data_IF_764564068350
#
_entry.id   IF_764564068350
#
_cell.length_a   1.000
_cell.length_b   1.000
_cell.length_c   1.000
_cell.angle_alpha   90.00
_cell.angle_beta   90.00
_cell.angle_gamma   90.00
#
_symmetry.space_group_name_H-M   'P 1'
#
loop_
_entity.id
_entity.type
_entity.pdbx_description
1 polymer ?
#
# COMPACT_ATOMS: atom_id res chain seq x y z
N UNK A 1 -9.26 -7.33 -9.88
CA UNK A 1 -7.77 -7.27 -9.99
C UNK A 1 -7.65 -6.57 -8.15
N UNK A 2 -7.77 -5.31 -7.86
CA UNK A 2 -7.92 -4.68 -6.75
C UNK A 2 -9.06 -5.19 -5.66
N UNK A 3 -9.98 -5.04 -6.11
CA UNK A 3 -11.45 -5.29 -5.78
C UNK A 3 -11.21 -6.46 -4.90
N UNK A 4 -10.93 -7.49 -5.65
CA UNK A 4 -10.72 -9.03 -5.00
C UNK A 4 -9.67 -8.88 -3.41
N UNK A 5 -8.53 -8.19 -3.34
CA UNK A 5 -7.82 -8.09 -2.14
C UNK A 5 -8.64 -6.95 -1.24
N UNK A 6 -9.51 -6.12 -1.78
CA UNK A 6 -10.08 -5.62 -0.38
C UNK A 6 -11.27 -5.93 -0.03
N UNK A 7 -11.82 -7.24 -0.65
CA UNK A 7 -13.26 -8.34 -0.13
C UNK A 7 -12.97 -8.58 1.14
N UNK A 8 -11.62 -8.67 1.87
CA UNK A 8 -11.53 -9.31 3.16
C UNK A 8 -12.12 -8.02 4.39
N UNK A 9 -11.50 -6.57 4.11
CA UNK A 9 -12.10 -6.03 4.52
C UNK A 9 -13.52 -5.48 4.63
N UNK A 10 -14.57 -5.78 5.28
CA UNK A 10 -16.09 -5.96 4.72
C UNK A 10 -16.28 -4.83 6.60
N UNK A 11 -15.35 -4.71 7.14
CA UNK A 11 -15.67 -3.70 8.58
C UNK A 11 -14.57 -2.15 8.11
N UNK A 12 -16.03 -1.38 8.03
CA UNK A 12 -15.34 0.27 7.87
C UNK A 12 -14.13 0.46 8.98
N UNK A 13 -14.41 -0.02 10.41
CA UNK A 13 -13.06 0.54 10.84
C UNK A 13 -11.63 -0.17 10.68
N UNK A 14 -11.65 -1.40 9.65
CA UNK A 14 -10.12 -2.09 9.48
C UNK A 14 -10.06 -1.16 8.24
N UNK A 15 -11.42 -0.59 7.45
CA UNK A 15 -10.76 -0.17 6.29
C UNK A 15 -10.32 1.22 6.45
N UNK A 16 -10.75 2.01 7.28
CA UNK A 16 -10.25 2.40 8.02
C UNK A 16 -8.94 2.88 8.44
N UNK A 17 -8.41 1.95 9.39
CA UNK A 17 -6.98 1.76 9.95
C UNK A 17 -6.34 1.48 8.50
N UNK A 18 -6.46 0.44 7.43
CA UNK A 18 -5.24 0.26 6.58
C UNK A 18 -5.57 1.50 5.56
N UNK A 19 -6.70 2.37 5.57
CA UNK A 19 -6.39 3.67 4.57
C UNK A 19 -5.07 4.48 5.57
N UNK A 20 -5.22 4.91 6.61
CA UNK A 20 -4.27 5.22 7.78
C UNK A 20 -2.88 5.08 7.38
N UNK A 21 -2.85 3.45 7.79
CA UNK A 21 -1.85 3.24 7.59
C UNK A 21 -0.84 3.18 5.68
N UNK A 22 -2.10 3.41 5.31
CA UNK A 22 -1.05 3.64 3.50
C UNK A 22 -1.32 4.97 3.46
N UNK A 23 -1.76 5.86 4.14
CA UNK A 23 -1.45 7.08 4.14
C UNK A 23 -0.57 7.56 4.83
N UNK A 24 0.31 7.26 6.14
CA UNK A 24 1.88 7.10 6.49
C UNK A 24 2.90 6.70 5.46
N UNK A 25 2.27 5.49 4.84
CA UNK A 25 3.62 4.93 3.75
C UNK A 25 3.50 5.81 2.76
N UNK A 26 2.57 6.13 2.11
CA UNK A 26 2.78 7.04 0.68
C UNK A 26 2.97 8.70 0.88
N UNK A 27 3.34 9.55 2.47
CA UNK A 27 3.63 10.58 2.52
C UNK A 27 5.01 10.87 2.17
N UNK A 28 5.67 12.08 1.78
CA UNK A 28 6.68 12.67 1.17
C UNK A 28 8.03 12.34 2.33
N UNK A 29 7.74 11.89 3.29
CA UNK A 29 8.76 11.66 4.43
C UNK A 29 9.14 10.04 4.11
N UNK A 30 8.19 9.09 3.90
CA UNK A 30 9.30 7.66 3.27
C UNK A 30 9.65 7.95 1.80
N UNK A 31 10.99 7.59 1.47
CA UNK A 31 11.53 8.05 0.32
C UNK A 31 11.05 6.37 -0.45
N UNK A 32 11.15 6.30 -1.92
CA UNK A 32 10.97 5.49 -2.33
C UNK A 32 11.66 4.45 -2.40
N UNK A 33 12.80 4.63 -1.91
CA UNK A 33 13.82 3.45 -2.09
C UNK A 33 13.54 2.79 -0.38
N UNK A 34 13.27 3.38 0.56
CA UNK A 34 12.71 2.77 1.76
C UNK A 34 11.52 2.21 1.66
N UNK A 35 10.87 2.91 0.68
CA UNK A 35 9.32 2.32 0.73
C UNK A 35 10.05 0.87 -0.02
N UNK A 36 10.65 0.92 -1.29
CA UNK A 36 10.63 -0.52 -2.04
C UNK A 36 11.36 -1.31 -0.89
N UNK A 37 12.40 -1.06 -0.43
CA UNK A 37 12.85 -1.62 0.52
C UNK A 37 12.18 -2.44 2.06
N UNK A 38 11.21 -1.79 2.16
CA UNK A 38 10.20 -2.37 3.13
C UNK A 38 9.11 -3.31 2.86
N UNK A 39 8.95 -3.11 1.33
CA UNK A 39 7.96 -4.07 0.60
C UNK A 39 8.52 -5.39 0.13
N UNK A 40 10.29 -4.86 0.02
CA UNK A 40 11.10 -6.46 -0.48
C UNK A 40 11.32 -7.09 0.77
N UNK A 41 11.27 -6.42 1.85
CA UNK A 41 11.26 -7.25 3.29
C UNK A 41 9.96 -8.02 3.76
N UNK A 42 8.76 -7.45 3.19
CA UNK A 42 7.35 -8.18 3.33
C UNK A 42 7.24 -9.61 2.45
N UNK A 43 6.62 -10.43 3.18
CA UNK A 43 6.00 -11.76 2.20
C UNK A 43 5.13 -11.69 0.96
N UNK A 44 5.79 -10.20 0.18
CA UNK A 44 4.67 -9.83 -0.84
C UNK A 44 4.87 -10.44 -2.16
N UNK A 45 4.06 -11.32 -2.45
CA UNK A 45 4.32 -12.45 -3.93
C UNK A 45 4.77 -10.65 -5.13
N UNK A 46 4.55 -10.04 -5.04
CA UNK A 46 4.28 -8.81 -5.96
C UNK A 46 5.71 -7.74 -5.98
N UNK A 47 6.50 -8.06 -6.90
CA UNK A 47 8.00 -7.31 -7.20
C UNK A 47 7.84 -6.02 -7.57
N UNK A 48 7.90 -5.15 -6.93
CA UNK A 48 7.88 -3.77 -7.74
C UNK A 48 10.08 -3.30 -7.65
N UNK A 49 10.28 -3.37 -9.20
CA UNK A 49 11.56 -2.85 -9.56
C UNK A 49 11.94 -1.40 -9.00
N UNK A 50 10.81 -0.52 -9.18
CA UNK A 50 10.76 1.00 -8.83
C UNK A 50 10.16 1.60 -7.54
N UNK A 51 10.52 2.28 -7.04
CA UNK A 51 9.31 2.80 -5.76
C UNK A 51 8.33 3.82 -5.67
N UNK A 52 8.63 4.20 -7.22
CA UNK A 52 8.06 5.18 -7.30
C UNK A 52 6.39 4.69 -8.03
N UNK A 53 6.77 3.82 -8.79
CA UNK A 53 5.76 2.44 -9.22
C UNK A 53 5.11 2.35 -8.18
N UNK A 54 5.62 1.51 -6.80
CA UNK A 54 5.08 0.97 -5.87
C UNK A 54 4.15 2.27 -5.17
N UNK A 55 4.60 3.57 -4.96
CA UNK A 55 3.91 4.61 -4.04
C UNK A 55 2.74 4.72 -5.13
N UNK A 56 2.82 4.65 -6.34
CA UNK A 56 1.79 4.89 -7.15
C UNK A 56 0.75 4.13 -6.69
N UNK A 57 1.19 2.62 -6.93
CA UNK A 57 0.23 1.57 -6.76
C UNK A 57 -0.70 1.76 -5.08
N UNK A 58 0.08 1.84 -4.47
CA UNK A 58 -0.05 1.67 -2.60
C UNK A 58 -1.42 3.12 -2.45
N UNK A 59 -1.12 4.44 -3.53
CA UNK A 59 -2.10 5.38 -3.42
C UNK A 59 -3.25 4.72 -3.69
N UNK A 60 -3.06 4.26 -5.13
CA UNK A 60 -4.23 3.30 -5.84
C UNK A 60 -5.51 2.79 -4.95
N UNK A 61 -4.50 1.88 -4.44
CA UNK A 61 -5.31 0.85 -3.37
C UNK A 61 -6.12 1.62 -2.02
N UNK A 62 -5.09 2.91 -1.37
CA UNK A 62 -5.82 3.80 -0.62
C UNK A 62 -7.26 4.05 -1.10
N UNK A 63 -6.91 4.61 -2.52
CA UNK A 63 -8.18 5.89 -2.73
C UNK A 63 -9.40 4.61 -3.04
N UNK A 64 -9.61 3.30 -3.18
CA UNK A 64 -10.49 2.61 -3.28
C UNK A 64 -10.45 1.60 -2.10
N UNK A 65 -9.85 1.75 -0.92
CA UNK A 65 -10.92 1.57 0.33
C UNK A 65 -12.27 2.10 0.75
#
# INVERSE_FOLDING_TARGET
>A
MIQWILSPFKDDTERGHLKAYLDTLTQDDVSDEELRKLWWSSEADIVFYDGAGLRAFLKRVRDRL
#
